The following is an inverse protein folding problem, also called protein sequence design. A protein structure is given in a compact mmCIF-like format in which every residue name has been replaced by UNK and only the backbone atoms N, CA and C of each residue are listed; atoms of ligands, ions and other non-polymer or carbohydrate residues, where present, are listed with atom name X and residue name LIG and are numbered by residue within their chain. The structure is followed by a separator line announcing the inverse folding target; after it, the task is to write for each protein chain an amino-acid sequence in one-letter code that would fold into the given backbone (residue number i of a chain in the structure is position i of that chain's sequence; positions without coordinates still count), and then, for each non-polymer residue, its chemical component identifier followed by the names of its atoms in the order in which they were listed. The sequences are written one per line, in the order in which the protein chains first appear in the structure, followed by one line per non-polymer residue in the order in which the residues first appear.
data_IF_084506627829
#
_entry.id   IF_084506627829
#
_cell.length_a   1.000
_cell.length_b   1.000
_cell.length_c   1.000
_cell.angle_alpha   90.00
_cell.angle_beta   90.00
_cell.angle_gamma   90.00
#
_symmetry.space_group_name_H-M   'P 1'
#
loop_
_entity.id
_entity.type
_entity.pdbx_description
1 polymer ?
#
# COMPACT_ATOMS: atom_id res chain seq x y z
N UNK A 1 -2.30 -13.06 -11.84
CA UNK A 1 -3.07 -13.49 -11.43
C UNK A 1 -4.64 -13.16 -12.03
N UNK A 2 -5.51 -13.81 -11.95
CA UNK A 2 -6.69 -13.32 -12.60
C UNK A 2 -7.82 -14.00 -11.92
N UNK A 3 -9.13 -13.72 -11.91
CA UNK A 3 -10.17 -14.17 -11.39
C UNK A 3 -10.29 -15.16 -10.34
N UNK A 4 -10.56 -16.47 -9.54
CA UNK A 4 -10.62 -16.95 -8.79
C UNK A 4 -9.20 -17.80 -8.29
N UNK A 5 -8.33 -17.66 -8.78
CA UNK A 5 -6.90 -18.49 -8.21
C UNK A 5 -6.24 -17.60 -7.13
N UNK A 6 -5.38 -18.60 -6.42
CA UNK A 6 -4.61 -18.58 -5.41
C UNK A 6 -3.24 -18.92 -5.86
N UNK A 7 -2.55 -17.99 -5.17
CA UNK A 7 -0.95 -17.96 -5.64
C UNK A 7 -0.58 -17.71 -3.69
N UNK A 8 0.49 -18.94 -3.12
CA UNK A 8 1.12 -18.84 -2.45
C UNK A 8 2.47 -18.81 -2.44
N UNK A 9 3.90 -18.25 -1.66
CA UNK A 9 4.88 -18.43 -1.82
C UNK A 9 6.06 -17.62 -1.44
N UNK A 10 6.97 -18.03 -1.59
CA UNK A 10 8.14 -17.19 -1.11
C UNK A 10 9.39 -17.22 -2.24
N UNK A 11 9.10 -15.27 -2.50
CA UNK A 11 10.77 -15.21 -3.35
C UNK A 11 11.48 -14.37 -2.87
N UNK A 12 12.78 -15.01 -3.56
CA UNK A 12 14.03 -13.98 -3.53
C UNK A 12 14.49 -13.06 -5.01
N UNK A 13 14.65 -12.02 -4.97
CA UNK A 13 14.65 -11.52 -5.84
C UNK A 13 15.56 -9.84 -5.81
N UNK A 14 16.88 -10.35 -6.80
CA UNK A 14 18.13 -9.12 -6.92
C UNK A 14 17.59 -7.30 -7.65
N UNK A 15 16.83 -8.13 -8.44
CA UNK A 15 16.42 -6.73 -9.24
C UNK A 15 14.54 -6.39 -8.75
N UNK A 16 13.80 -6.46 -9.72
CA UNK A 16 12.12 -6.20 -9.75
C UNK A 16 11.65 -6.99 -10.18
N UNK A 17 10.27 -7.30 -9.13
CA UNK A 17 9.43 -8.29 -8.93
C UNK A 17 8.41 -7.55 -9.26
N UNK A 18 7.18 -7.97 -10.54
CA UNK A 18 6.01 -8.08 -10.83
C UNK A 18 4.56 -8.25 -10.42
N UNK A 19 4.19 -8.09 -10.00
CA UNK A 19 2.68 -8.99 -9.54
C UNK A 19 1.11 -8.41 -10.03
N UNK A 20 0.73 -8.62 -10.63
CA UNK A 20 -0.55 -8.20 -11.06
C UNK A 20 -1.36 -9.44 -10.41
N UNK A 21 -2.70 -8.95 -9.95
CA UNK A 21 -3.96 -9.51 -9.42
C UNK A 21 -4.92 -8.67 -9.84
N UNK A 22 -6.10 -9.81 -10.18
CA UNK A 22 -7.40 -9.30 -10.90
C UNK A 22 -8.45 -9.82 -10.42
N UNK A 23 -9.81 -8.95 -10.57
CA UNK A 23 -11.02 -9.28 -9.79
C UNK A 23 -10.66 -10.66 -8.74
N UNK A 24 -11.16 -11.50 -8.62
CA UNK A 24 -11.60 -12.02 -7.62
C UNK A 24 -9.82 -13.29 -6.85
N UNK A 25 -8.99 -13.11 -7.58
CA UNK A 25 -7.80 -13.37 -7.18
C UNK A 25 -7.39 -13.10 -5.90
N UNK A 26 -6.73 -14.51 -5.30
CA UNK A 26 -6.11 -14.08 -3.63
C UNK A 26 -4.44 -14.55 -4.03
N UNK A 27 -3.64 -13.54 -3.53
CA UNK A 27 -2.16 -13.70 -3.62
C UNK A 27 -1.46 -13.51 -1.73
N UNK A 28 -1.09 -14.67 -1.38
CA UNK A 28 0.02 -14.45 -0.32
C UNK A 28 1.29 -15.07 -0.81
N UNK A 29 2.23 -13.77 -0.97
CA UNK A 29 3.35 -13.71 -1.03
C UNK A 29 4.46 -13.30 0.26
N UNK A 30 5.50 -13.69 0.11
CA UNK A 30 6.73 -12.99 1.14
C UNK A 30 7.86 -13.01 -0.14
N UNK A 31 8.48 -11.59 -0.01
CA UNK A 31 9.50 -11.58 -0.78
C UNK A 31 10.88 -10.58 -0.22
N UNK A 32 12.20 -11.56 0.10
CA UNK A 32 13.52 -11.05 0.19
C UNK A 32 14.04 -10.15 -0.97
N UNK A 33 14.37 -8.69 -0.67
CA UNK A 33 15.48 -8.25 -1.90
C UNK A 33 14.83 -7.74 -2.71
N UNK A 34 15.61 -6.62 -3.20
CA UNK A 34 14.64 -6.10 -4.69
C UNK A 34 13.53 -4.87 -4.14
N UNK A 35 13.00 -4.98 -5.79
CA UNK A 35 11.91 -3.99 -5.38
C UNK A 35 10.66 -5.02 -6.02
N UNK A 36 9.53 -3.91 -5.73
CA UNK A 36 8.29 -4.86 -6.37
C UNK A 36 7.56 -3.82 -6.70
N UNK A 37 6.54 -4.04 -7.58
CA UNK A 37 5.58 -3.71 -8.15
C UNK A 37 4.57 -4.64 -8.30
N UNK A 38 3.19 -4.04 -7.30
CA UNK A 38 1.78 -4.70 -7.66
C UNK A 38 1.06 -3.99 -7.95
N UNK A 39 0.23 -4.62 -8.83
CA UNK A 39 -1.25 -3.88 -9.30
C UNK A 39 -2.17 -4.89 -8.79
N UNK A 40 -3.33 -4.45 -8.61
CA UNK A 40 -4.38 -5.23 -8.11
C UNK A 40 -5.88 -3.99 -8.85
N UNK A 41 -6.60 -4.87 -9.14
CA UNK A 41 -7.49 -4.78 -9.76
C UNK A 41 -8.80 -5.41 -9.09
N UNK A 42 -10.29 -4.68 -9.38
CA UNK A 42 -11.28 -5.22 -8.90
C UNK A 42 -11.62 -5.68 -7.47
N UNK A 43 -11.85 -7.14 -7.41
CA UNK A 43 -12.04 -7.35 -6.18
C UNK A 43 -10.93 -8.30 -5.52
N UNK A 44 -9.66 -8.37 -6.04
CA UNK A 44 -8.42 -8.79 -5.52
C UNK A 44 -7.56 -8.14 -4.26
N UNK A 45 -7.17 -9.47 -3.68
CA UNK A 45 -7.02 -9.40 -2.76
C UNK A 45 -5.03 -10.19 -2.23
N UNK A 46 -4.50 -9.13 -1.62
CA UNK A 46 -3.23 -9.28 -1.65
C UNK A 46 -2.56 -9.46 0.00
N UNK A 47 -1.82 -10.18 0.29
CA UNK A 47 -1.01 -10.61 1.52
C UNK A 47 -0.17 -10.64 1.14
N UNK A 48 1.28 -9.50 1.24
CA UNK A 48 2.11 -9.23 1.18
C UNK A 48 3.05 -8.96 2.24
N UNK A 49 4.27 -10.00 2.16
CA UNK A 49 5.33 -9.45 3.29
C UNK A 49 7.03 -9.46 2.36
N UNK A 50 7.30 -7.95 3.16
CA UNK A 50 8.35 -7.25 2.23
C UNK A 50 9.33 -7.19 2.81
N UNK A 51 10.47 -7.84 2.50
CA UNK A 51 11.93 -6.89 2.62
C UNK A 51 12.36 -6.03 1.71
N UNK A 52 12.55 -4.85 1.32
CA UNK A 52 12.58 -4.45 0.07
C UNK A 52 13.15 -3.17 0.26
N UNK A 53 13.92 -2.84 -1.08
CA UNK A 53 14.18 -1.34 -1.29
C UNK A 53 13.18 -0.58 -1.75
N UNK A 54 12.47 -0.87 -2.40
CA UNK A 54 11.03 0.39 -2.88
C UNK A 54 9.90 -0.97 -3.64
N UNK A 55 8.85 -0.45 -2.15
CA UNK A 55 7.37 -1.34 -3.02
C UNK A 55 6.39 -0.32 -3.94
N UNK A 56 6.14 -0.49 -5.06
CA UNK A 56 4.99 0.32 -5.24
C UNK A 56 3.41 -0.26 -5.50
N UNK A 57 2.70 0.18 -5.11
CA UNK A 57 0.79 -0.16 -5.04
C UNK A 57 0.68 0.29 -5.87
N UNK A 58 -0.27 -0.54 -6.98
CA UNK A 58 -1.41 0.64 -7.29
C UNK A 58 -2.48 -0.54 -7.33
N UNK A 59 -3.78 0.50 -6.92
CA UNK A 59 -4.96 -0.68 -6.09
C UNK A 59 -5.90 0.46 -7.02
N UNK A 60 -6.87 -0.23 -7.78
CA UNK A 60 -8.29 0.01 -7.88
C UNK A 60 -9.26 -1.00 -7.84
N UNK A 61 -10.16 -0.29 -7.89
CA UNK A 61 -11.90 -1.14 -7.35
C UNK A 61 -12.36 -1.48 -6.69
N UNK A 62 -12.47 -2.40 -6.06
CA UNK A 62 -12.47 -2.93 -4.64
C UNK A 62 -11.52 -3.99 -4.16
N UNK A 63 -10.31 -3.86 -4.63
CA UNK A 63 -9.37 -4.41 -3.83
C UNK A 63 -8.68 -4.28 -2.80
N UNK A 64 -8.08 -4.99 -1.94
CA UNK A 64 -7.62 -5.14 -0.93
C UNK A 64 -6.02 -5.62 -0.43
N UNK A 65 -5.24 -4.90 0.13
CA UNK A 65 -4.06 -5.57 0.13
C UNK A 65 -3.43 -5.08 1.72
N UNK A 66 -3.22 -6.31 2.37
CA UNK A 66 -2.20 -6.39 3.32
C UNK A 66 -0.65 -6.24 3.28
N UNK A 67 -0.13 -5.31 3.73
CA UNK A 67 1.43 -5.36 3.20
C UNK A 67 2.12 -5.22 5.11
N UNK A 68 3.19 -6.22 4.96
CA UNK A 68 4.01 -6.02 6.02
C UNK A 68 5.51 -6.31 6.09
N UNK A 69 6.11 -5.93 6.74
CA UNK A 69 7.73 -5.81 7.06
C UNK A 69 8.20 -4.44 6.97
N UNK A 70 9.30 -3.90 5.84
CA UNK A 70 9.74 -3.01 5.62
C UNK A 70 10.51 -2.76 4.22
N UNK A 71 10.32 -1.53 3.93
CA UNK A 71 10.60 -0.63 3.05
C UNK A 71 11.53 0.51 3.25
N UNK A 72 12.30 1.45 1.84
CA UNK A 72 12.98 2.20 1.88
C UNK A 72 11.92 3.35 1.77
N UNK A 73 11.30 2.80 0.58
CA UNK A 73 10.03 3.67 -0.17
C UNK A 73 9.02 3.01 -0.63
N UNK A 74 8.09 3.44 -0.14
CA UNK A 74 6.79 3.40 -0.14
C UNK A 74 5.92 4.22 -1.39
N UNK A 75 5.36 3.33 -2.55
CA UNK A 75 4.61 4.31 -2.78
C UNK A 75 3.19 3.66 -3.57
N UNK A 76 2.12 4.27 -3.16
CA UNK A 76 0.88 3.72 -3.00
C UNK A 76 -0.20 4.65 -3.68
N UNK A 77 -0.78 4.10 -5.21
CA UNK A 77 -1.91 4.73 -5.71
C UNK A 77 -2.82 3.75 -5.64
N UNK A 78 -4.40 4.55 -4.96
CA UNK A 78 -5.20 3.98 -4.62
C UNK A 78 -6.75 5.11 -5.53
N UNK A 79 -7.58 3.84 -6.57
CA UNK A 79 -8.69 4.33 -6.92
C UNK A 79 -9.83 3.57 -6.46
N UNK A 80 -10.73 4.60 -6.98
CA UNK A 80 -12.18 3.38 -6.56
C UNK A 80 -12.33 3.35 -4.99
N UNK A 81 -13.09 2.20 -4.62
CA UNK A 81 -12.87 1.86 -3.27
C UNK A 81 -11.95 0.86 -2.58
N UNK A 82 -10.89 1.34 -3.45
CA UNK A 82 -9.32 0.24 -2.95
C UNK A 82 -9.29 0.49 -1.41
N UNK A 83 -8.31 -0.60 -1.01
CA UNK A 83 -7.76 -0.59 0.43
C UNK A 83 -6.83 -0.84 0.37
N UNK A 84 -5.29 0.16 1.04
CA UNK A 84 -4.22 -0.65 0.77
C UNK A 84 -3.96 -0.10 2.34
N UNK A 85 -3.57 -1.30 3.02
CA UNK A 85 -3.20 -1.53 4.35
C UNK A 85 -1.58 -1.66 4.77
N UNK A 86 -0.98 -0.86 5.18
CA UNK A 86 0.42 -1.07 5.13
C UNK A 86 0.94 -0.51 6.33
N UNK A 87 0.28 -0.61 7.54
CA UNK A 87 0.35 -0.33 8.98
C UNK A 87 1.46 -1.06 9.37
N UNK A 88 1.62 -2.47 9.22
CA UNK A 88 2.46 -3.27 9.24
C UNK A 88 3.69 -3.00 8.42
N UNK A 89 3.82 -2.51 7.48
CA UNK A 89 4.85 -2.16 6.75
C UNK A 89 5.90 -1.31 7.50
N UNK A 90 6.84 -1.07 7.62
CA UNK A 90 7.73 -0.08 8.32
C UNK A 90 8.75 0.53 6.93
N UNK A 91 8.11 2.10 6.61
CA UNK A 91 8.98 2.48 4.85
C UNK A 91 9.59 3.99 6.05
N UNK A 92 10.94 4.24 5.36
CA UNK A 92 11.87 5.56 5.67
C UNK A 92 10.78 6.63 4.40
N UNK A 93 10.27 6.53 3.89
CA UNK A 93 9.89 7.46 2.87
C UNK A 93 8.27 6.59 2.22
N UNK A 94 7.48 7.85 1.89
CA UNK A 94 5.90 7.09 1.33
C UNK A 94 6.16 8.61 0.65
N UNK A 95 4.97 7.80 -0.92
CA UNK A 95 4.25 8.41 -1.36
C UNK A 95 3.17 8.19 -2.35
N UNK A 96 1.80 9.04 -1.50
CA UNK A 96 0.51 8.35 -1.36
C UNK A 96 -0.13 9.02 -2.15
N UNK A 97 -0.61 8.60 -3.30
CA UNK A 97 -1.88 9.10 -4.01
C UNK A 97 -3.26 8.22 -4.15
N UNK A 98 -3.92 8.82 -3.89
CA UNK A 98 -5.65 8.41 -3.45
C UNK A 98 -6.58 9.14 -3.94
N UNK A 99 -7.41 8.64 -4.88
CA UNK A 99 -8.62 8.91 -5.44
C UNK A 99 -10.00 8.13 -5.00
N UNK A 100 -10.68 8.41 -5.67
CA UNK A 100 -11.99 7.85 -4.96
C UNK A 100 -12.97 8.03 -3.67
N UNK A 101 -12.70 6.63 -3.56
CA UNK A 101 -13.31 6.58 -2.12
C UNK A 101 -12.16 5.54 -1.01
N UNK A 102 -10.86 5.88 -1.76
CA UNK A 102 -9.61 4.73 -1.91
C UNK A 102 -9.29 5.04 0.05
N UNK A 103 -8.90 4.34 0.29
CA UNK A 103 -8.12 3.71 1.89
C UNK A 103 -6.73 4.01 1.90
N UNK A 104 -5.83 4.26 2.54
CA UNK A 104 -4.29 3.75 2.62
C UNK A 104 -3.77 3.93 4.40
N UNK A 105 -3.55 3.11 4.96
CA UNK A 105 -2.73 2.63 6.23
C UNK A 105 -1.31 2.86 5.85
N UNK A 106 -0.56 4.03 6.30
CA UNK A 106 0.79 3.73 5.89
C UNK A 106 1.63 4.08 7.42
N UNK A 107 2.55 3.52 7.48
CA UNK A 107 3.85 3.60 9.08
C UNK A 107 5.12 3.89 8.04
N UNK A 108 5.19 5.42 8.14
CA UNK A 108 6.56 6.07 7.25
C UNK A 108 7.30 6.90 8.54
N UNK A 109 8.66 6.79 8.66
CA UNK A 109 9.03 7.38 9.54
C UNK A 109 9.89 8.98 9.57
N UNK A 110 10.34 9.06 7.84
CA UNK A 110 10.90 10.17 7.77
C UNK A 110 10.11 11.01 6.90
N UNK A 111 9.98 11.10 5.90
CA UNK A 111 9.35 11.89 4.79
C UNK A 111 7.73 11.23 4.07
N UNK A 112 6.97 11.84 3.82
CA UNK A 112 5.40 11.27 3.75
C UNK A 112 4.33 12.77 2.44
N UNK A 113 4.91 12.45 1.60
CA UNK A 113 4.56 12.65 -0.13
C UNK A 113 2.96 12.30 -0.19
N UNK A 114 1.40 13.24 0.08
CA UNK A 114 0.42 13.03 -0.38
C UNK A 114 -0.52 13.93 -1.43
N UNK A 115 -1.04 13.12 -2.01
CA UNK A 115 -1.92 13.50 -2.58
C UNK A 115 -3.47 13.16 -2.51
N UNK A 116 -4.43 13.61 -2.32
CA UNK A 116 -5.65 13.44 -1.83
C UNK A 116 -6.27 13.82 -2.17
N UNK A 117 -7.63 12.83 -2.93
CA UNK A 117 -8.85 13.78 -4.09
C UNK A 117 -10.31 12.90 -3.97
N UNK A 118 -10.89 13.46 -4.02
CA UNK A 118 -12.48 12.59 -3.89
C UNK A 118 -12.88 12.43 -2.07
N UNK A 119 -13.00 11.32 -1.90
CA UNK A 119 -14.01 10.87 -0.89
C UNK A 119 -12.64 10.00 -0.11
N UNK A 120 -10.83 9.88 -0.40
CA UNK A 120 -10.62 9.23 -0.10
C UNK A 120 -9.53 9.36 1.77
N UNK A 121 -9.07 8.57 1.86
CA UNK A 121 -8.60 8.27 3.88
C UNK A 121 -7.27 7.98 3.73
N UNK A 122 -6.50 9.02 4.21
CA UNK A 122 -5.06 8.62 4.62
C UNK A 122 -5.08 8.53 5.96
N UNK A 123 -4.41 7.38 6.67
CA UNK A 123 -4.01 7.27 8.03
C UNK A 123 -2.51 6.76 8.09
N UNK A 124 -2.04 7.58 8.96
CA UNK A 124 -0.61 7.85 8.96
C UNK A 124 -0.09 7.25 10.34
N UNK A 125 0.84 6.45 10.59
CA UNK A 125 1.48 6.43 12.25
C UNK A 125 3.13 7.35 12.16
N UNK A 126 3.33 7.64 12.81
CA UNK A 126 4.98 8.07 13.31
C UNK A 126 4.85 9.68 13.30
N UNK A 127 6.08 10.53 12.67
CA UNK A 127 5.87 11.64 12.57
C UNK A 127 6.79 12.19 11.40
N UNK A 128 6.41 11.39 10.43
CA UNK A 128 7.15 12.21 9.22
C UNK A 128 7.38 13.43 8.59
N UNK A 129 7.76 13.96 8.22
CA UNK A 129 7.83 15.44 7.35
C UNK A 129 7.31 15.65 5.94
N UNK A 130 5.84 16.01 6.09
CA UNK A 130 5.05 16.17 5.40
C UNK A 130 5.48 17.16 3.92
N UNK A 131 5.29 16.62 2.76
CA UNK A 131 5.26 17.10 1.44
C UNK A 131 3.35 16.88 1.33
N UNK A 132 2.96 17.72 0.71
CA UNK A 132 1.24 17.82 0.81
C UNK A 132 1.51 18.23 -0.54
N UNK A 133 0.74 17.74 -1.09
CA UNK A 133 0.67 18.50 -3.16
C UNK A 133 -0.70 18.35 -3.28
N UNK A 134 -1.87 18.09 -2.36
CA UNK A 134 -3.14 18.57 -2.42
C UNK A 134 -3.74 17.62 -1.53
N UNK A 135 -4.68 18.05 -0.98
CA UNK A 135 -5.95 17.40 -0.15
C UNK A 135 -7.39 17.88 -0.46
N UNK A 136 -7.97 17.44 -1.39
CA UNK A 136 -9.10 17.91 -1.72
C UNK A 136 -10.32 17.33 -1.28
N UNK A 137 -11.54 17.44 -0.56
CA UNK A 137 -12.71 16.79 -0.11
C UNK A 137 -12.05 15.35 0.77
N UNK A 138 -11.00 15.06 0.87
CA UNK A 138 -10.27 13.71 1.79
C UNK A 138 -9.84 14.02 2.92
N UNK A 139 -9.54 12.93 4.08
CA UNK A 139 -9.24 13.18 4.87
C UNK A 139 -7.73 12.40 5.34
N UNK A 140 -6.68 13.22 5.87
CA UNK A 140 -5.43 12.70 6.64
C UNK A 140 -5.70 12.51 8.31
N UNK A 141 -5.35 11.33 8.54
CA UNK A 141 -5.52 10.99 9.76
C UNK A 141 -4.26 10.30 10.29
N UNK A 142 -4.07 11.01 11.42
CA UNK A 142 -2.69 10.13 12.42
C UNK A 142 -3.33 9.05 13.34
N UNK A 143 -2.97 7.65 13.19
CA UNK A 143 -3.24 7.17 14.33
C UNK A 143 -2.99 7.38 15.80
N UNK A 144 -4.03 7.09 15.98
CA UNK A 144 -3.39 7.14 17.34
C UNK A 144 -2.90 5.98 18.57
N UNK A 145 -2.01 5.21 19.07
CA UNK A 145 -1.46 4.73 19.21
C UNK A 145 -2.09 4.91 20.74
N UNK A 146 -2.01 5.55 21.68
CA UNK A 146 -2.74 5.77 23.10
C UNK A 146 -4.11 5.24 23.04
N UNK A 147 -4.97 4.70 21.97
CA UNK A 147 -6.30 4.27 22.14
C UNK A 147 -6.44 3.00 22.02
N UNK A 148 -5.02 2.30 21.90
CA UNK A 148 -4.94 0.87 20.93
C UNK A 148 -4.70 0.17 22.68
N UNK A 149 -5.20 -0.23 23.40
CA UNK A 149 -5.33 -0.97 24.39
C UNK A 149 -6.42 -2.42 24.25
#
# INVERSE_FOLDING_TARGET
VSKNAQVTGTVAVTSKMYLNASNSAQVSLTQNGGNAFVSQANSAYVDYKATLNTLEVESAGGSESHISGTASLLKVTGAGMSRVDAELLESKDGDVVLSGSAKCHANVTDHLKVNLVGGSMLTFKRNPVFEIDRIVNSTLIKADDAKRK
#
